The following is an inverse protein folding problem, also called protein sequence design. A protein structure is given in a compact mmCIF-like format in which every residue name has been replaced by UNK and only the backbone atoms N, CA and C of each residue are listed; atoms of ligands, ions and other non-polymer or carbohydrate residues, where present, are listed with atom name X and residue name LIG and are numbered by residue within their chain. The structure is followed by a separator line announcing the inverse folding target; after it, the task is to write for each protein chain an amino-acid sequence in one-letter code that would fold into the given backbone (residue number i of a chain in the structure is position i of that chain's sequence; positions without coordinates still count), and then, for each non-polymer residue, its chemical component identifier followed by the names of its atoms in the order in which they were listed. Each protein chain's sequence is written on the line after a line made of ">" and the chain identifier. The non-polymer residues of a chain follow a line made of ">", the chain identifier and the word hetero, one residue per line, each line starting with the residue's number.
data_IF_808316173924
#
_entry.id   IF_808316173924
#
_cell.length_a   1.000
_cell.length_b   1.000
_cell.length_c   1.000
_cell.angle_alpha   90.00
_cell.angle_beta   90.00
_cell.angle_gamma   90.00
#
_symmetry.space_group_name_H-M   'P 1'
#
loop_
_entity.id
_entity.type
_entity.pdbx_description
1 polymer ?
#
# COMPACT_ATOMS: atom_id res chain seq x y z
N UNK A 1 -6.17 -19.12 -12.58
CA UNK A 1 -6.04 -18.89 -10.99
C UNK A 1 -7.26 -18.62 -10.40
N UNK A 2 -7.64 -17.37 -10.98
CA UNK A 2 -9.04 -16.67 -10.43
C UNK A 2 -9.89 -17.18 -10.35
N UNK A 3 -10.58 -18.30 -11.31
CA UNK A 3 -11.66 -19.04 -11.33
C UNK A 3 -11.84 -19.80 -10.38
N UNK A 4 -10.73 -20.30 -10.14
CA UNK A 4 -10.81 -21.65 -9.00
C UNK A 4 -11.30 -20.86 -7.79
N UNK A 5 -10.65 -19.43 -7.44
CA UNK A 5 -11.06 -19.19 -6.28
C UNK A 5 -12.63 -18.68 -6.16
N UNK A 6 -13.28 -18.42 -7.76
CA UNK A 6 -14.62 -17.97 -7.62
C UNK A 6 -15.40 -19.09 -7.79
N UNK A 7 -15.32 -19.82 -8.06
CA UNK A 7 -15.55 -21.57 -7.98
C UNK A 7 -15.88 -22.12 -6.38
N UNK A 8 -14.55 -21.83 -5.69
CA UNK A 8 -14.60 -22.17 -4.11
C UNK A 8 -15.72 -21.54 -3.35
N UNK A 9 -15.59 -20.37 -4.01
CA UNK A 9 -16.20 -19.05 -3.04
C UNK A 9 -17.83 -18.96 -3.36
N UNK A 10 -18.35 -19.80 -4.11
CA UNK A 10 -19.76 -20.42 -4.25
C UNK A 10 -19.94 -21.71 -3.91
N UNK A 11 -19.30 -22.18 -3.76
CA UNK A 11 -20.14 -23.60 -2.88
C UNK A 11 -20.09 -24.01 -1.73
N UNK A 12 -19.50 -22.79 -0.88
CA UNK A 12 -19.26 -23.08 0.94
C UNK A 12 -20.71 -21.77 0.99
N UNK A 13 -21.33 -22.15 0.74
CA UNK A 13 -22.26 -21.27 1.68
C UNK A 13 -22.84 -21.66 3.27
N UNK A 14 -22.39 -20.30 3.56
CA UNK A 14 -23.27 -19.69 5.11
C UNK A 14 -22.85 -18.02 5.35
N UNK A 15 -24.33 -17.68 5.30
CA UNK A 15 -24.13 -16.07 6.33
C UNK A 15 -23.71 -15.26 5.26
N UNK A 16 -24.55 -14.27 4.64
CA UNK A 16 -24.67 -13.09 4.56
C UNK A 16 -24.15 -12.07 4.92
N UNK A 17 -24.46 -12.21 6.33
CA UNK A 17 -24.37 -11.34 7.58
C UNK A 17 -22.73 -11.34 7.80
N UNK A 18 -21.78 -12.64 7.90
CA UNK A 18 -20.06 -12.47 7.72
C UNK A 18 -19.88 -11.87 6.40
N UNK A 19 -20.63 -11.27 5.40
CA UNK A 19 -19.56 -11.19 3.83
C UNK A 19 -19.50 -9.84 4.16
N UNK A 20 -20.51 -9.45 4.45
CA UNK A 20 -20.63 -7.70 5.56
C UNK A 20 -19.83 -7.16 6.25
N UNK A 21 -19.13 -8.20 7.19
CA UNK A 21 -17.98 -7.86 8.35
C UNK A 21 -16.75 -8.10 7.74
N UNK A 22 -16.51 -8.58 6.95
CA UNK A 22 -15.28 -8.89 6.08
C UNK A 22 -14.73 -8.37 4.99
N UNK A 23 -16.17 -7.53 4.78
CA UNK A 23 -15.57 -6.65 3.17
C UNK A 23 -14.47 -5.61 3.80
N UNK A 24 -14.77 -4.76 4.52
CA UNK A 24 -13.98 -4.00 5.15
C UNK A 24 -12.20 -4.01 5.54
N UNK A 25 -12.23 -4.76 6.14
CA UNK A 25 -10.98 -5.86 6.57
C UNK A 25 -9.73 -5.92 5.66
N UNK A 26 -10.76 -6.97 4.14
CA UNK A 26 -9.76 -6.90 3.16
C UNK A 26 -9.80 -5.82 2.51
N UNK A 27 -10.44 -4.62 1.91
CA UNK A 27 -10.34 -4.07 1.30
C UNK A 27 -9.31 -2.67 1.95
N UNK A 28 -9.31 -2.80 3.42
CA UNK A 28 -8.00 -1.97 4.09
C UNK A 28 -7.15 -2.85 4.26
N UNK A 29 -6.56 -3.64 3.80
CA UNK A 29 -5.27 -4.75 3.90
C UNK A 29 -4.79 -4.53 2.49
N UNK A 30 -5.77 -4.36 1.37
CA UNK A 30 -5.37 -3.94 0.21
C UNK A 30 -5.15 -2.54 -0.04
N UNK A 31 -5.86 -1.73 0.36
CA UNK A 31 -5.46 -0.05 0.41
C UNK A 31 -4.20 0.01 0.67
N UNK A 32 -3.47 -0.75 1.90
CA UNK A 32 -2.79 -0.30 2.52
C UNK A 32 -1.20 -0.84 2.07
N UNK A 33 -1.76 -2.14 1.41
CA UNK A 33 -0.66 -3.23 0.64
C UNK A 33 -0.96 -1.86 -0.50
N UNK A 34 -1.40 -1.47 -1.35
CA UNK A 34 -0.84 -0.61 -2.29
C UNK A 34 -0.48 0.73 -1.71
N UNK A 35 -1.16 1.27 -1.30
CA UNK A 35 -0.13 2.55 -0.55
C UNK A 35 1.39 2.40 -0.46
N UNK A 36 2.00 1.34 0.38
CA UNK A 36 3.04 0.67 0.80
C UNK A 36 4.05 0.78 -0.54
N UNK A 37 3.43 -0.66 -1.28
CA UNK A 37 4.00 -0.62 -2.94
C UNK A 37 3.97 0.59 -3.48
N UNK A 38 3.33 1.96 -3.54
CA UNK A 38 3.75 2.78 -4.24
C UNK A 38 4.66 3.92 -3.36
N UNK A 39 4.42 3.80 -1.78
CA UNK A 39 5.40 4.69 -1.38
C UNK A 39 7.19 4.12 -1.81
N UNK A 40 6.94 2.98 -1.66
CA UNK A 40 8.54 1.65 -1.63
C UNK A 40 9.11 2.12 -3.31
N UNK A 41 8.11 2.15 -3.95
CA UNK A 41 8.55 2.57 -5.50
C UNK A 41 8.96 4.14 -5.99
N UNK A 42 8.14 4.61 -5.23
CA UNK A 42 8.38 6.37 -5.06
C UNK A 42 10.15 6.49 -4.70
N UNK A 43 10.17 6.28 -3.44
CA UNK A 43 11.62 6.42 -2.52
C UNK A 43 12.21 5.23 -3.67
N UNK A 44 12.34 4.44 -4.04
CA UNK A 44 13.36 3.57 -4.44
C UNK A 44 13.77 4.31 -6.00
N UNK A 45 13.09 4.87 -6.48
CA UNK A 45 12.94 5.52 -8.16
C UNK A 45 13.88 6.57 -7.41
N UNK A 46 12.88 7.27 -6.52
CA UNK A 46 13.77 8.60 -5.78
C UNK A 46 15.38 8.48 -5.90
N UNK A 47 15.40 7.71 -4.87
CA UNK A 47 16.97 7.23 -4.26
C UNK A 47 17.79 6.88 -5.59
N UNK A 48 17.57 6.16 -6.51
CA UNK A 48 18.33 5.62 -7.60
C UNK A 48 18.44 6.68 -8.82
N UNK A 49 17.99 7.40 -8.80
CA UNK A 49 18.12 9.19 -9.02
C UNK A 49 18.79 9.98 -8.66
N UNK A 50 19.09 9.91 -7.00
CA UNK A 50 19.92 10.42 -6.61
C UNK A 50 19.17 12.23 -6.43
N UNK A 51 18.02 12.35 -6.23
CA UNK A 51 16.85 12.97 -5.42
C UNK A 51 17.03 13.09 -4.42
N UNK A 52 16.77 14.65 -3.80
CA UNK A 52 16.86 15.20 -2.60
C UNK A 52 15.65 14.64 -1.51
N UNK A 53 15.90 14.21 -0.24
CA UNK A 53 14.98 13.60 0.64
C UNK A 53 13.46 14.39 -0.10
N UNK A 54 13.56 16.27 0.55
CA UNK A 54 12.44 16.92 0.46
C UNK A 54 11.97 16.94 -1.04
N UNK A 55 12.31 16.41 -2.35
CA UNK A 55 11.99 15.81 -3.39
C UNK A 55 10.67 14.45 -3.03
N UNK A 56 11.41 13.66 -2.74
CA UNK A 56 10.74 12.42 -2.45
C UNK A 56 9.88 12.72 -1.37
N UNK A 57 9.72 13.63 -0.28
CA UNK A 57 8.65 13.89 0.08
C UNK A 57 7.73 14.92 -0.41
N UNK A 58 7.69 15.58 -1.24
CA UNK A 58 6.55 16.34 -2.04
C UNK A 58 5.95 15.01 -2.39
N UNK A 59 6.72 14.42 -3.24
CA UNK A 59 5.76 13.08 -4.34
C UNK A 59 5.52 11.56 -3.48
N UNK A 60 6.07 11.64 -2.29
CA UNK A 60 4.77 10.73 -1.25
C UNK A 60 4.05 11.11 -1.02
N UNK A 61 4.27 12.87 -0.74
CA UNK A 61 2.28 13.25 -0.33
C UNK A 61 1.50 13.45 -1.17
N UNK A 62 1.76 13.95 -2.31
CA UNK A 62 1.11 14.41 -3.20
C UNK A 62 0.55 13.09 -4.18
N UNK A 63 1.16 11.70 -4.01
CA UNK A 63 0.89 10.78 -4.85
C UNK A 63 -0.10 9.60 -3.95
N UNK A 64 0.01 9.84 -2.67
CA UNK A 64 -0.36 9.32 -1.28
C UNK A 64 -1.54 9.81 -0.49
N UNK A 65 -1.43 11.27 -1.15
CA UNK A 65 -2.21 11.93 -0.38
C UNK A 65 -2.33 12.28 1.49
N UNK A 66 -0.80 11.81 1.94
CA UNK A 66 -0.61 11.27 3.23
C UNK A 66 -0.30 12.49 4.06
N UNK A 67 0.26 12.99 5.01
CA UNK A 67 1.22 14.16 5.82
C UNK A 67 2.53 13.86 5.77
N UNK A 68 3.31 15.12 5.46
CA UNK A 68 4.67 15.27 5.94
C UNK A 68 5.11 14.00 6.65
N UNK A 69 4.61 13.69 7.94
CA UNK A 69 5.16 12.95 9.07
C UNK A 69 4.85 11.29 8.79
N UNK A 70 3.83 10.65 8.26
CA UNK A 70 3.87 9.33 7.12
C UNK A 70 4.75 9.58 6.43
N UNK A 71 5.23 10.82 5.56
CA UNK A 71 5.53 10.35 4.47
C UNK A 71 7.42 10.21 4.69
N UNK A 72 7.72 10.92 5.97
CA UNK A 72 9.21 10.93 6.70
C UNK A 72 9.49 9.23 7.39
N UNK A 73 8.07 9.34 7.81
CA UNK A 73 8.03 7.30 8.43
C UNK A 73 8.10 6.29 7.27
N UNK A 74 7.66 6.97 6.07
CA UNK A 74 7.94 5.86 4.51
C UNK A 74 9.28 5.98 4.42
N UNK A 75 9.67 7.09 4.24
CA UNK A 75 11.14 7.63 3.68
C UNK A 75 12.02 7.19 4.99
N UNK A 76 11.80 6.86 6.19
CA UNK A 76 12.98 6.08 6.82
C UNK A 76 12.69 4.32 7.16
N UNK A 77 11.48 4.33 6.49
CA UNK A 77 11.24 2.49 6.75
C UNK A 77 11.99 2.13 5.58
N UNK A 78 11.96 2.98 4.19
CA UNK A 78 12.02 2.16 2.96
C UNK A 78 13.31 3.02 1.94
N UNK A 79 13.54 4.09 2.71
CA UNK A 79 15.19 4.67 2.22
C UNK A 79 15.98 3.99 2.76
N UNK A 80 16.85 3.12 1.54
CA UNK A 80 17.58 2.85 1.81
C UNK A 80 18.76 3.08 2.86
N UNK A 81 19.19 2.47 3.74
CA UNK A 81 20.08 3.33 5.31
C UNK A 81 20.95 3.36 4.70
N UNK A 82 21.35 4.74 4.05
CA UNK A 82 22.38 5.19 3.44
C UNK A 82 24.04 4.96 4.00
N UNK A 83 23.71 3.75 4.59
CA UNK A 83 25.44 3.46 5.28
C UNK A 83 26.76 3.23 4.91
#
# INVERSE_FOLDING_TARGET
>A
NYEIYQKIRRANGMCEALRELMKDEIEQDVARGEARGEARGIIDTCCDLGLPEDAILERLQKKLNISLQTAQEYLKTFGKQMV
#
